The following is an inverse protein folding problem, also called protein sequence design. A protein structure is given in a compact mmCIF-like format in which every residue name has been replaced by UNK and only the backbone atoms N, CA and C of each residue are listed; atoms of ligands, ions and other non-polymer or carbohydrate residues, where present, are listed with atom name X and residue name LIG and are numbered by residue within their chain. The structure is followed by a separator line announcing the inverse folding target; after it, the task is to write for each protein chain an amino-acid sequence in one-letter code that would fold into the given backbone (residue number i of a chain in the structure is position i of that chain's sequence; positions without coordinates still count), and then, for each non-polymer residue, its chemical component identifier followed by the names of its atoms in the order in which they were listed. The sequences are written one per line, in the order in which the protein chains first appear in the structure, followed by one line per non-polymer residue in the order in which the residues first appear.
data_IF_926581373802
#
_entry.id   IF_926581373802
#
_cell.length_a   1.000
_cell.length_b   1.000
_cell.length_c   1.000
_cell.angle_alpha   90.00
_cell.angle_beta   90.00
_cell.angle_gamma   90.00
#
_symmetry.space_group_name_H-M   'P 1'
#
loop_
_entity.id
_entity.type
_entity.pdbx_description
1 polymer ?
#
# COMPACT_ATOMS: atom_id res chain seq x y z
N UNK A 1 24.04 -3.42 -25.44
CA UNK A 1 22.40 -3.59 -25.41
C UNK A 1 22.06 -4.20 -24.47
N UNK A 2 22.05 -4.37 -23.31
CA UNK A 2 21.45 -5.28 -22.47
C UNK A 2 19.78 -5.10 -22.58
N UNK A 3 19.42 -6.18 -23.35
CA UNK A 3 18.17 -6.93 -23.18
C UNK A 3 17.23 -6.36 -21.81
N UNK A 4 16.38 -5.49 -21.24
CA UNK A 4 16.24 -5.29 -19.96
C UNK A 4 15.15 -6.86 -20.39
N UNK A 5 15.67 -7.10 -18.82
CA UNK A 5 14.77 -8.56 -18.56
C UNK A 5 13.84 -8.36 -18.63
N UNK A 6 12.60 -8.85 -19.49
CA UNK A 6 11.16 -8.78 -18.46
C UNK A 6 10.81 -9.46 -17.58
N UNK A 7 10.24 -8.41 -16.33
CA UNK A 7 10.06 -8.79 -15.18
C UNK A 7 9.31 -10.02 -15.49
N UNK A 8 9.08 -11.22 -14.77
CA UNK A 8 8.05 -12.13 -14.43
C UNK A 8 6.48 -11.84 -13.70
N UNK A 9 5.43 -11.96 -14.49
CA UNK A 9 4.42 -11.73 -13.42
C UNK A 9 4.28 -12.71 -12.61
N UNK A 10 3.36 -12.40 -11.55
CA UNK A 10 2.85 -13.66 -10.79
C UNK A 10 1.11 -13.58 -10.99
N UNK A 11 0.76 -14.26 -9.72
CA UNK A 11 -0.86 -14.57 -9.44
C UNK A 11 -1.05 -13.99 -8.06
N UNK A 12 -2.40 -13.54 -7.58
CA UNK A 12 -2.68 -12.81 -6.45
C UNK A 12 -3.09 -13.56 -5.65
N UNK A 13 -3.20 -13.27 -4.20
CA UNK A 13 -3.58 -14.29 -2.84
C UNK A 13 -5.26 -14.94 -3.60
N UNK A 14 -5.82 -14.11 -3.94
CA UNK A 14 -7.44 -13.87 -4.63
C UNK A 14 -7.46 -15.14 -5.45
N UNK A 15 -6.55 -15.15 -6.67
CA UNK A 15 -6.52 -15.75 -8.18
C UNK A 15 -6.19 -17.27 -7.50
N UNK A 16 -5.03 -17.63 -6.37
CA UNK A 16 -4.55 -19.27 -6.20
C UNK A 16 -5.72 -19.19 -5.51
N UNK A 17 -6.51 -18.84 -4.38
CA UNK A 17 -7.71 -19.16 -3.29
C UNK A 17 -8.95 -19.34 -4.45
N UNK A 18 -8.95 -18.71 -5.56
CA UNK A 18 -10.01 -19.13 -6.71
C UNK A 18 -9.97 -20.51 -7.36
N UNK A 19 -8.53 -20.88 -7.65
CA UNK A 19 -8.35 -21.97 -8.42
C UNK A 19 -8.06 -23.47 -7.16
N UNK A 20 -7.64 -22.81 -6.11
CA UNK A 20 -7.85 -23.66 -5.01
C UNK A 20 -9.55 -24.44 -4.58
N UNK A 21 -9.96 -23.72 -4.89
CA UNK A 21 -12.02 -23.47 -4.84
C UNK A 21 -12.46 -24.06 -5.43
N UNK A 22 -12.23 -24.20 -6.47
CA UNK A 22 -12.14 -24.80 -7.82
C UNK A 22 -12.02 -26.12 -8.04
N UNK A 23 -10.46 -26.37 -7.48
CA UNK A 23 -10.39 -27.93 -7.36
C UNK A 23 -10.76 -28.78 -6.73
N UNK A 24 -10.98 -28.01 -5.16
CA UNK A 24 -11.68 -28.82 -4.16
C UNK A 24 -12.82 -29.13 -4.08
N UNK A 25 -13.94 -27.84 -4.91
CA UNK A 25 -15.22 -28.56 -5.43
C UNK A 25 -15.55 -29.39 -6.11
N UNK A 26 -14.79 -29.82 -7.81
CA UNK A 26 -15.00 -30.08 -8.40
C UNK A 26 -14.41 -31.75 -8.00
N UNK A 27 -13.43 -32.13 -7.14
CA UNK A 27 -13.32 -33.38 -6.46
C UNK A 27 -13.95 -33.76 -5.28
N UNK A 28 -14.68 -32.93 -4.77
CA UNK A 28 -16.08 -33.05 -4.13
C UNK A 28 -17.37 -33.13 -4.88
N UNK A 29 -17.39 -32.84 -6.03
CA UNK A 29 -18.45 -33.50 -6.99
C UNK A 29 -17.72 -34.85 -7.48
N UNK A 30 -16.33 -35.00 -7.88
CA UNK A 30 -16.97 -36.05 -8.67
C UNK A 30 -15.63 -37.35 -7.97
N UNK A 31 -15.32 -36.77 -6.51
CA UNK A 31 -14.40 -37.75 -6.02
C UNK A 31 -13.53 -38.08 -6.53
N UNK A 32 -13.03 -37.12 -7.47
CA UNK A 32 -11.71 -37.53 -8.30
C UNK A 32 -10.94 -36.33 -7.53
N UNK A 33 -9.30 -36.37 -7.23
CA UNK A 33 -8.84 -35.78 -6.92
C UNK A 33 -7.89 -34.86 -8.33
N UNK A 34 -7.71 -33.63 -7.92
CA UNK A 34 -7.32 -32.75 -8.76
C UNK A 34 -6.23 -31.68 -9.11
N UNK A 35 -5.06 -31.58 -9.91
CA UNK A 35 -3.58 -31.73 -10.01
C UNK A 35 -3.84 -30.69 -10.60
N UNK A 36 -4.94 -29.48 -11.15
CA UNK A 36 -4.63 -28.08 -12.04
C UNK A 36 -6.08 -27.74 -11.67
N UNK A 37 -6.25 -26.55 -11.90
CA UNK A 37 -7.39 -25.65 -12.02
C UNK A 37 -7.43 -24.64 -12.92
N UNK A 38 -7.90 -24.35 -13.82
CA UNK A 38 -8.07 -23.42 -15.13
C UNK A 38 -9.72 -21.78 -14.49
N UNK A 39 -8.71 -21.33 -13.75
CA UNK A 39 -10.38 -20.26 -14.03
C UNK A 39 -9.67 -18.90 -14.95
N UNK A 40 -11.19 -17.88 -14.45
CA UNK A 40 -10.82 -16.83 -15.65
C UNK A 40 -10.16 -15.85 -15.12
N UNK A 41 -9.42 -15.07 -15.01
CA UNK A 41 -8.70 -13.64 -14.60
C UNK A 41 -9.42 -12.18 -14.91
N UNK A 42 -9.55 -11.48 -13.56
CA UNK A 42 -10.40 -10.27 -13.87
C UNK A 42 -9.82 -9.36 -15.40
N UNK A 43 -8.47 -9.67 -15.53
CA UNK A 43 -7.13 -9.28 -16.49
C UNK A 43 -7.80 -9.64 -17.55
N UNK A 44 -8.79 -10.88 -17.56
CA UNK A 44 -9.45 -10.56 -19.66
C UNK A 44 -8.90 -11.90 -20.07
N UNK A 45 -8.38 -12.72 -18.76
CA UNK A 45 -7.80 -14.21 -19.05
C UNK A 45 -7.71 -15.44 -18.25
N UNK A 46 -7.56 -16.38 -19.33
CA UNK A 46 -7.67 -17.46 -18.50
C UNK A 46 -6.14 -18.11 -17.92
N UNK A 47 -5.90 -18.56 -16.63
CA UNK A 47 -4.98 -19.06 -16.25
C UNK A 47 -5.37 -20.42 -15.65
N UNK A 48 -4.38 -20.97 -15.54
CA UNK A 48 -4.14 -22.70 -15.14
C UNK A 48 -3.27 -22.76 -13.77
N UNK A 49 -3.52 -23.11 -12.66
CA UNK A 49 -2.69 -22.97 -11.68
C UNK A 49 -2.40 -25.08 -11.64
N UNK A 50 -1.83 -25.08 -11.08
CA UNK A 50 -0.88 -26.88 -10.34
C UNK A 50 -1.60 -26.54 -9.19
N UNK A 51 -2.36 -27.82 -8.57
CA UNK A 51 -2.60 -27.65 -7.00
C UNK A 51 -1.55 -28.78 -6.94
N UNK A 52 -1.09 -28.33 -5.64
CA UNK A 52 0.28 -28.84 -5.26
C UNK A 52 0.00 -30.25 -4.27
N UNK A 53 -1.64 -30.39 -3.77
CA UNK A 53 -2.35 -31.03 -2.76
C UNK A 53 -3.98 -30.76 -2.82
N UNK A 54 -4.81 -32.11 -2.87
CA UNK A 54 -5.90 -31.82 -3.28
C UNK A 54 -6.48 -33.05 -2.56
N UNK A 55 -7.19 -33.20 -1.09
CA UNK A 55 -7.30 -34.51 -0.51
C UNK A 55 -8.47 -33.95 -0.17
N UNK A 56 -9.14 -35.43 -0.24
CA UNK A 56 -10.69 -35.81 0.32
C UNK A 56 -10.81 -36.08 1.40
N UNK A 57 -11.51 -35.67 2.88
CA UNK A 57 -11.49 -35.44 3.82
C UNK A 57 -13.51 -36.26 4.19
N UNK A 58 -13.78 -36.86 4.27
CA UNK A 58 -15.16 -37.55 4.30
C UNK A 58 -16.26 -37.03 3.20
N UNK A 59 -16.58 -35.74 3.59
CA UNK A 59 -17.89 -34.77 3.13
C UNK A 59 -17.16 -33.67 2.75
N UNK A 60 -16.09 -33.01 2.99
CA UNK A 60 -15.16 -32.07 2.72
C UNK A 60 -13.54 -32.23 1.97
N UNK A 61 -13.39 -31.55 1.46
CA UNK A 61 -12.27 -31.48 0.00
C UNK A 61 -11.10 -30.35 0.51
N UNK A 62 -9.87 -31.05 0.48
CA UNK A 62 -8.81 -29.75 0.58
C UNK A 62 -8.04 -29.74 -0.42
N UNK A 63 -7.70 -28.36 -1.58
CA UNK A 63 -7.18 -28.16 -2.28
C UNK A 63 -5.96 -27.08 -1.90
N UNK A 64 -4.50 -26.94 -2.13
CA UNK A 64 -4.24 -26.53 -1.88
C UNK A 64 -3.16 -25.73 -3.24
N UNK A 65 -2.85 -24.32 -3.17
CA UNK A 65 -2.61 -24.00 -4.63
C UNK A 65 -0.86 -23.23 -3.75
N UNK A 66 0.81 -23.55 -3.88
CA UNK A 66 1.70 -22.32 -3.84
C UNK A 66 1.29 -21.14 -4.73
N UNK A 67 1.12 -19.95 -3.80
CA UNK A 67 1.01 -18.40 -4.41
C UNK A 67 2.78 -18.35 -5.27
N UNK A 68 2.84 -18.03 -6.34
CA UNK A 68 3.67 -17.22 -7.43
C UNK A 68 3.74 -16.05 -7.60
N UNK A 69 4.41 -15.50 -6.66
CA UNK A 69 4.49 -14.08 -7.06
C UNK A 69 5.36 -13.27 -8.15
N UNK A 70 5.54 -13.66 -8.81
CA UNK A 70 6.35 -13.42 -10.13
C UNK A 70 8.21 -13.27 -9.38
N UNK A 71 8.39 -12.14 -9.91
CA UNK A 71 9.63 -11.27 -9.65
C UNK A 71 9.17 -10.13 -8.78
N UNK A 72 7.86 -9.85 -8.73
CA UNK A 72 8.02 -9.14 -7.12
C UNK A 72 8.35 -9.19 -5.73
N UNK A 73 8.78 -8.29 -4.83
CA UNK A 73 9.01 -8.32 -4.00
C UNK A 73 7.99 -8.79 -2.72
N UNK A 74 6.89 -9.76 -3.19
CA UNK A 74 5.61 -9.81 -2.65
C UNK A 74 5.71 -10.90 -1.11
N UNK A 75 5.94 -10.40 0.52
CA UNK A 75 5.72 -11.25 1.33
C UNK A 75 4.75 -12.20 1.10
N UNK A 76 3.95 -12.67 0.40
CA UNK A 76 2.93 -14.08 0.37
C UNK A 76 3.66 -14.83 -0.61
N UNK A 77 4.46 -14.53 -1.74
CA UNK A 77 4.98 -15.20 -2.31
C UNK A 77 5.80 -16.50 -1.85
N UNK A 78 5.28 -17.55 -2.08
CA UNK A 78 5.37 -19.27 -1.73
C UNK A 78 4.47 -19.19 -0.54
N UNK A 79 3.31 -18.23 -0.29
CA UNK A 79 2.59 -18.87 0.63
C UNK A 79 1.54 -20.19 -0.34
N UNK A 80 1.43 -21.09 1.00
CA UNK A 80 0.23 -22.20 0.70
C UNK A 80 -0.87 -21.49 0.98
N UNK A 81 -1.64 -21.37 0.03
CA UNK A 81 -2.91 -20.91 0.18
C UNK A 81 -4.27 -22.11 -0.32
N UNK A 82 -5.14 -22.32 0.99
CA UNK A 82 -5.68 -23.88 0.93
C UNK A 82 -7.07 -23.25 1.00
N UNK A 83 -8.05 -23.44 0.37
CA UNK A 83 -9.41 -23.86 0.33
C UNK A 83 -9.86 -25.10 0.48
N UNK A 84 -10.81 -25.37 1.50
CA UNK A 84 -11.61 -26.47 2.55
C UNK A 84 -13.06 -26.12 1.73
N UNK A 85 -13.24 -26.69 1.33
CA UNK A 85 -14.81 -27.12 0.66
C UNK A 85 -15.40 -27.88 1.48
N UNK A 86 -16.58 -27.92 1.53
CA UNK A 86 -18.02 -28.91 2.07
C UNK A 86 -19.57 -28.41 1.61
N UNK A 87 -20.05 -29.50 1.22
CA UNK A 87 -21.72 -29.02 1.52
C UNK A 87 -22.37 -28.61 2.25
N UNK A 88 -22.85 -27.26 2.08
CA UNK A 88 -23.74 -26.70 3.24
C UNK A 88 -25.27 -27.27 3.03
N UNK A 89 -26.06 -27.32 4.53
CA UNK A 89 -27.47 -27.46 5.03
C UNK A 89 -28.16 -26.39 4.14
N UNK A 90 -27.50 -25.33 4.39
CA UNK A 90 -28.63 -24.03 3.82
C UNK A 90 -28.28 -23.70 2.10
N UNK A 91 -29.17 -23.21 1.21
CA UNK A 91 -28.55 -23.04 0.03
C UNK A 91 -28.07 -21.84 -0.18
N UNK A 92 -27.34 -21.39 -1.20
CA UNK A 92 -26.24 -20.62 -1.38
C UNK A 92 -24.46 -21.15 -1.09
N UNK A 93 -23.92 -19.36 -1.17
CA UNK A 93 -22.29 -19.89 -1.18
C UNK A 93 -21.76 -19.23 -0.14
N UNK A 94 -21.40 -19.78 0.63
CA UNK A 94 -21.17 -19.61 2.62
C UNK A 94 -19.48 -19.32 2.60
N UNK A 95 -18.94 -17.79 2.21
CA UNK A 95 -17.42 -18.01 2.07
C UNK A 95 -17.21 -17.23 3.54
N UNK A 96 -15.79 -17.73 3.89
CA UNK A 96 -15.44 -17.34 4.80
C UNK A 96 -13.54 -17.96 5.35
N UNK A 97 -12.95 -17.13 5.81
CA UNK A 97 -11.68 -17.38 6.03
C UNK A 97 -11.13 -17.67 7.68
N UNK A 98 -10.25 -19.26 7.65
CA UNK A 98 -9.58 -19.89 8.24
C UNK A 98 -8.64 -19.60 8.61
N UNK A 99 -7.41 -20.30 9.72
CA UNK A 99 -6.41 -20.29 9.71
C UNK A 99 -5.45 -19.37 8.76
N UNK A 100 -4.78 -17.84 9.19
CA UNK A 100 -3.77 -16.86 9.01
C UNK A 100 -4.60 -16.45 7.51
N UNK A 101 -5.92 -16.46 7.49
CA UNK A 101 -6.59 -15.31 7.29
C UNK A 101 -6.81 -14.39 7.91
N UNK A 102 -6.50 -13.20 7.80
CA UNK A 102 -6.69 -12.04 8.69
C UNK A 102 -8.27 -11.43 9.17
N UNK A 103 -8.76 -10.82 10.18
CA UNK A 103 -9.85 -10.67 10.28
C UNK A 103 -9.94 -8.85 10.82
N UNK A 104 -11.07 -8.52 9.86
CA UNK A 104 -11.17 -6.82 9.95
C UNK A 104 -11.66 -6.35 10.83
N UNK A 105 -10.57 -5.61 11.97
CA UNK A 105 -11.03 -5.13 13.53
C UNK A 105 -11.33 -3.17 13.58
N UNK A 106 -11.01 -3.01 12.12
CA UNK A 106 -11.00 -1.25 11.88
C UNK A 106 -12.03 -0.70 10.76
N UNK A 107 -12.47 -0.14 11.15
CA UNK A 107 -13.33 0.41 9.62
C UNK A 107 -12.47 1.50 8.50
N UNK A 108 -13.38 1.53 7.58
CA UNK A 108 -12.61 2.29 6.46
C UNK A 108 -11.58 1.06 5.27
N UNK A 109 -11.39 -0.18 5.58
CA UNK A 109 -11.52 -1.04 4.76
C UNK A 109 -12.44 -1.33 3.92
N UNK A 110 -12.23 -2.15 2.27
CA UNK A 110 -13.74 -2.54 1.42
C UNK A 110 -14.06 -3.61 2.08
N UNK A 111 -13.68 -4.24 3.18
CA UNK A 111 -14.43 -5.90 4.20
C UNK A 111 -14.78 -5.30 4.99
N UNK A 112 -15.86 -5.90 5.79
CA UNK A 112 -16.44 -5.10 6.85
C UNK A 112 -16.28 -5.82 8.31
N UNK A 113 -15.79 -5.00 9.36
CA UNK A 113 -15.77 -4.94 10.80
C UNK A 113 -16.30 -6.55 11.10
N UNK A 114 -15.27 -7.43 11.58
CA UNK A 114 -15.53 -8.71 12.12
C UNK A 114 -15.41 -9.54 10.83
N UNK A 115 -15.65 -9.36 9.43
CA UNK A 115 -14.86 -10.23 8.66
C UNK A 115 -14.05 -10.84 8.33
N UNK A 116 -13.51 -12.02 7.50
CA UNK A 116 -12.04 -11.93 7.04
C UNK A 116 -11.96 -11.46 5.84
N UNK A 117 -10.36 -11.30 6.01
CA UNK A 117 -10.13 -9.87 5.06
C UNK A 117 -9.86 -10.97 3.22
N UNK A 118 -11.10 -10.98 3.02
CA UNK A 118 -10.94 -11.62 1.42
C UNK A 118 -11.63 -10.38 1.06
N UNK A 119 -11.26 -9.98 -0.18
CA UNK A 119 -11.45 -8.53 -0.50
C UNK A 119 -12.68 -8.38 -1.76
N UNK A 120 -12.80 -7.50 -2.46
CA UNK A 120 -14.63 -7.73 -2.96
C UNK A 120 -14.47 -8.42 -4.02
N UNK A 121 -13.26 -8.42 -4.87
CA UNK A 121 -12.75 -8.94 -6.04
C UNK A 121 -12.63 -10.46 -6.20
N UNK A 122 -11.24 -10.70 -5.79
CA UNK A 122 -11.28 -12.11 -4.91
C UNK A 122 -12.92 -12.92 -4.44
N UNK A 123 -13.86 -12.22 -3.71
CA UNK A 123 -15.07 -12.82 -3.31
C UNK A 123 -15.83 -12.86 -4.59
N UNK A 124 -15.66 -11.87 -5.12
CA UNK A 124 -16.36 -12.59 -6.34
C UNK A 124 -15.84 -13.72 -7.16
N UNK A 125 -14.77 -13.41 -7.65
CA UNK A 125 -14.07 -14.35 -8.07
C UNK A 125 -14.52 -15.73 -7.93
N UNK A 126 -14.28 -16.09 -6.77
CA UNK A 126 -14.32 -17.48 -5.31
C UNK A 126 -16.21 -17.87 -5.94
N UNK A 127 -16.85 -16.36 -5.52
CA UNK A 127 -18.82 -16.81 -5.72
C UNK A 127 -18.60 -17.44 -7.75
N UNK A 128 -18.11 -16.93 -8.23
CA UNK A 128 -18.17 -16.86 -9.66
C UNK A 128 -18.06 -18.09 -9.95
N UNK A 129 -16.68 -18.91 -9.55
CA UNK A 129 -16.35 -20.37 -9.53
C UNK A 129 -16.83 -20.97 -9.44
N UNK A 130 -17.68 -21.23 -7.85
CA UNK A 130 -18.43 -22.33 -7.66
C UNK A 130 -19.52 -22.22 -7.79
N UNK A 131 -20.79 -20.65 -8.88
CA UNK A 131 -21.23 -21.11 -9.38
C UNK A 131 -21.15 -21.79 -10.84
N UNK A 132 -20.17 -21.61 -11.61
CA UNK A 132 -19.99 -22.16 -12.60
C UNK A 132 -19.57 -23.58 -12.81
N UNK A 133 -19.12 -23.98 -11.63
CA UNK A 133 -19.31 -25.17 -11.50
C UNK A 133 -19.97 -26.31 -10.89
N UNK A 134 -21.05 -25.41 -10.09
CA UNK A 134 -22.27 -26.01 -9.62
C UNK A 134 -23.14 -26.09 -10.86
N UNK A 135 -23.17 -25.37 -11.99
CA UNK A 135 -24.13 -25.18 -12.91
C UNK A 135 -23.59 -26.01 -14.17
N UNK A 136 -22.56 -26.72 -14.36
CA UNK A 136 -21.81 -27.39 -15.26
C UNK A 136 -21.75 -29.11 -14.75
N UNK A 137 -22.19 -29.09 -13.49
CA UNK A 137 -22.51 -30.47 -12.99
C UNK A 137 -24.28 -30.63 -12.63
N UNK A 138 -24.86 -29.35 -12.91
CA UNK A 138 -26.35 -29.57 -12.83
C UNK A 138 -26.63 -29.72 -11.31
N UNK A 139 -25.87 -29.29 -10.15
CA UNK A 139 -25.91 -29.55 -8.63
C UNK A 139 -26.88 -28.01 -8.20
N UNK A 140 -27.58 -27.84 -7.14
CA UNK A 140 -28.27 -26.64 -6.57
C UNK A 140 -28.14 -26.92 -5.06
N UNK A 141 -27.34 -27.95 -4.44
CA UNK A 141 -27.02 -27.84 -3.30
C UNK A 141 -26.19 -26.61 -2.61
N UNK A 142 -26.29 -25.93 -1.69
CA UNK A 142 -24.91 -25.41 -0.80
C UNK A 142 -24.05 -25.42 -0.44
N UNK A 143 -22.91 -24.60 -0.63
CA UNK A 143 -21.49 -24.71 -0.29
C UNK A 143 -20.79 -24.03 0.62
N UNK A 144 -20.19 -24.37 1.12
CA UNK A 144 -19.37 -23.79 2.44
C UNK A 144 -18.06 -23.67 1.84
N UNK A 145 -17.48 -22.76 1.78
CA UNK A 145 -15.61 -22.77 1.79
C UNK A 145 -14.78 -21.52 2.75
N UNK A 146 -14.37 -22.28 3.10
CA UNK A 146 -13.31 -22.26 3.92
C UNK A 146 -11.24 -21.91 3.50
N UNK A 147 -11.19 -20.50 3.08
CA UNK A 147 -10.12 -20.00 2.54
C UNK A 147 -9.21 -20.08 3.92
N UNK A 148 -7.88 -20.53 3.96
CA UNK A 148 -7.00 -21.01 4.93
C UNK A 148 -5.00 -20.37 4.29
N UNK A 149 -4.69 -20.10 4.80
CA UNK A 149 -3.34 -19.36 4.62
C UNK A 149 -2.45 -19.78 6.19
N UNK A 150 -1.76 -21.50 6.07
CA UNK A 150 -1.63 -22.08 7.06
C UNK A 150 -0.12 -20.98 7.86
N UNK A 151 0.47 -20.03 7.03
CA UNK A 151 1.17 -19.51 7.75
C UNK A 151 1.51 -17.71 7.65
N UNK A 152 -0.12 -17.61 7.35
CA UNK A 152 -0.24 -16.41 7.01
C UNK A 152 -0.64 -15.64 8.35
N UNK A 153 -0.53 -15.83 9.54
CA UNK A 153 -0.20 -15.16 10.50
C UNK A 153 1.36 -14.66 10.89
N UNK A 154 2.23 -15.34 10.66
CA UNK A 154 3.99 -15.17 10.40
C UNK A 154 4.19 -14.04 8.73
N UNK A 155 3.30 -14.67 8.17
CA UNK A 155 3.72 -13.34 7.04
C UNK A 155 3.00 -11.92 7.02
N UNK A 156 2.29 -12.01 7.92
CA UNK A 156 1.38 -10.69 8.19
C UNK A 156 2.19 -9.96 8.65
N UNK A 157 3.08 -10.34 9.92
CA UNK A 157 3.85 -9.42 10.91
C UNK A 157 4.93 -8.49 9.60
N UNK A 158 5.60 -9.44 8.45
CA UNK A 158 6.07 -8.70 7.49
C UNK A 158 5.29 -7.66 6.44
N UNK A 159 3.60 -7.40 6.90
CA UNK A 159 2.96 -6.27 5.77
C UNK A 159 2.70 -5.47 6.83
N UNK A 160 1.81 -4.21 5.91
CA UNK A 160 1.14 -3.07 6.61
C UNK A 160 -0.18 -3.83 7.21
N UNK A 161 -0.59 -4.48 7.41
CA UNK A 161 -2.12 -5.60 7.53
C UNK A 161 -2.48 -4.72 9.13
N UNK A 162 -1.58 -5.30 10.22
CA UNK A 162 -1.78 -4.80 11.43
C UNK A 162 -2.40 -3.17 11.80
N UNK A 163 -1.80 -2.49 11.47
CA UNK A 163 -2.13 -1.07 11.28
C UNK A 163 -3.24 -0.90 10.46
N UNK A 164 -3.81 -1.30 9.57
CA UNK A 164 -5.02 -1.25 8.39
C UNK A 164 -6.06 -2.01 9.05
N UNK A 165 -5.46 -2.69 10.72
CA UNK A 165 -6.86 -3.02 11.06
C UNK A 165 -7.19 -4.75 11.21
N UNK A 166 -6.06 -5.31 10.32
CA UNK A 166 -6.26 -7.02 9.65
C UNK A 166 -5.17 -7.50 10.72
N UNK A 167 -6.13 -8.30 11.26
CA UNK A 167 -5.00 -9.12 12.73
C UNK A 167 -5.06 -10.91 12.37
N UNK A 168 -4.56 -11.38 12.89
CA UNK A 168 -4.32 -12.79 12.46
C UNK A 168 -3.90 -13.38 10.98
N UNK A 169 -3.45 -12.81 10.09
CA UNK A 169 -3.59 -13.09 9.29
C UNK A 169 -3.25 -12.31 8.07
N UNK A 170 -2.88 -12.76 7.21
CA UNK A 170 -2.92 -11.71 5.59
C UNK A 170 -4.48 -11.84 4.96
N UNK A 171 -4.87 -10.89 4.26
CA UNK A 171 -5.50 -10.21 3.30
C UNK A 171 -5.40 -11.68 2.36
N UNK A 172 -6.41 -11.90 1.62
CA UNK A 172 -7.02 -12.72 0.04
C UNK A 172 -7.31 -11.79 -1.07
N UNK A 173 -6.21 -10.57 -1.57
CA UNK A 173 -6.89 -9.85 -2.25
C UNK A 173 -5.93 -9.83 -3.37
N UNK A 174 -6.34 -9.34 -4.70
CA UNK A 174 -5.91 -8.89 -6.09
C UNK A 174 -7.42 -8.53 -6.65
N UNK A 175 -6.82 -7.35 -7.86
CA UNK A 175 -7.94 -6.87 -8.39
C UNK A 175 -8.01 -7.05 -10.24
N UNK A 176 -7.03 -7.51 -10.45
CA UNK A 176 -6.68 -7.99 -11.91
C UNK A 176 -6.24 -9.95 -11.72
N UNK A 177 -6.32 -10.32 -10.41
CA UNK A 177 -5.72 -12.01 -10.32
C UNK A 177 -4.60 -11.99 -11.19
N UNK A 178 -3.79 -10.82 -11.38
CA UNK A 178 -2.14 -11.25 -11.52
C UNK A 178 -1.35 -9.92 -10.67
N UNK A 179 -0.24 -9.97 -10.37
CA UNK A 179 0.74 -9.47 -9.58
C UNK A 179 1.71 -9.21 -10.65
N UNK A 180 2.06 -8.13 -11.15
CA UNK A 180 2.95 -6.66 -11.71
C UNK A 180 4.00 -6.75 -11.13
N UNK A 181 5.60 -6.81 -11.37
CA UNK A 181 6.26 -6.41 -10.39
C UNK A 181 6.52 -5.04 -10.04
N UNK A 182 7.02 -4.21 -8.73
CA UNK A 182 7.09 -2.79 -8.70
C UNK A 182 5.82 -1.87 -9.65
N UNK A 183 5.04 -2.41 -9.13
CA UNK A 183 3.76 -1.90 -9.69
C UNK A 183 3.56 -0.49 -8.84
N UNK A 184 3.35 0.40 -9.25
CA UNK A 184 2.87 1.81 -8.99
C UNK A 184 1.28 2.04 -9.06
N UNK A 185 0.74 1.34 -9.37
CA UNK A 185 -0.52 0.95 -9.15
C UNK A 185 -1.07 0.22 -7.86
N UNK A 186 -0.22 -0.81 -6.92
CA UNK A 186 -0.30 -1.17 -6.23
C UNK A 186 -0.39 -0.33 -4.97
N UNK A 187 0.74 0.28 -4.90
CA UNK A 187 1.61 1.30 -4.12
C UNK A 187 0.65 2.38 -4.00
N UNK A 188 -0.25 2.82 -5.29
CA UNK A 188 -0.94 3.99 -4.79
C UNK A 188 -2.43 3.49 -4.29
N UNK A 189 -2.67 2.18 -4.34
CA UNK A 189 -4.24 1.78 -3.99
C UNK A 189 -3.89 1.12 -2.37
N UNK A 190 -2.39 1.09 -1.96
CA UNK A 190 -2.27 1.16 -0.78
C UNK A 190 -2.33 2.44 0.25
N UNK A 191 -1.76 3.37 -0.26
CA UNK A 191 -1.66 4.58 -0.41
C UNK A 191 -3.31 4.88 0.30
N UNK A 192 -3.73 4.79 -0.61
CA UNK A 192 -5.49 5.30 -0.84
C UNK A 192 -6.15 4.37 0.68
N UNK A 193 -5.82 2.54 0.72
CA UNK A 193 -6.44 2.51 1.81
C UNK A 193 -5.97 2.97 3.41
N UNK A 194 -4.94 2.97 3.18
CA UNK A 194 -4.16 4.09 4.31
C UNK A 194 -5.21 4.83 4.66
N UNK A 195 -5.06 6.33 4.04
CA UNK A 195 -5.88 7.04 4.53
C UNK A 195 -7.60 6.86 4.42
N UNK A 196 -8.19 5.90 3.58
CA UNK A 196 -9.82 5.61 4.50
C UNK A 196 -9.67 5.08 5.31
N UNK A 197 -8.68 3.95 6.25
CA UNK A 197 -8.62 4.09 7.24
C UNK A 197 -8.71 4.69 8.03
N UNK A 198 -7.43 5.85 7.71
CA UNK A 198 -7.80 6.58 9.06
C UNK A 198 -8.05 7.63 9.63
N UNK A 199 -9.08 7.75 7.95
CA UNK A 199 -10.52 8.58 8.11
C UNK A 199 -11.65 8.36 8.52
N UNK A 200 -11.56 6.79 8.55
CA UNK A 200 -12.85 6.04 9.25
C UNK A 200 -12.70 5.72 10.79
N UNK A 201 -11.49 6.15 10.87
CA UNK A 201 -10.97 6.07 12.09
C UNK A 201 -10.83 7.56 12.99
N UNK A 202 -11.42 8.00 12.57
CA UNK A 202 -11.70 10.10 12.75
C UNK A 202 -10.24 10.95 12.75
N UNK A 203 -9.33 10.29 12.10
CA UNK A 203 -8.29 11.08 11.66
C UNK A 203 -8.33 11.84 10.86
N UNK A 204 -8.56 13.76 11.61
CA UNK A 204 -8.59 14.70 10.48
C UNK A 204 -7.19 15.39 10.46
N UNK A 205 -6.43 15.06 11.30
CA UNK A 205 -4.82 14.90 10.83
C UNK A 205 -4.25 13.68 10.60
N UNK A 206 -3.29 13.64 9.46
CA UNK A 206 -2.78 12.56 8.87
C UNK A 206 -1.26 13.23 8.96
N UNK A 207 -0.58 12.24 8.48
CA UNK A 207 1.20 12.25 8.53
C UNK A 207 1.48 11.72 7.01
N UNK A 208 1.93 12.51 6.11
CA UNK A 208 2.84 11.31 5.02
C UNK A 208 4.00 11.70 5.32
N UNK A 209 4.90 10.41 4.73
CA UNK A 209 5.85 10.51 4.58
C UNK A 209 6.79 9.62 3.64
N UNK A 210 8.11 10.04 3.76
CA UNK A 210 8.79 9.50 2.36
C UNK A 210 8.89 7.76 2.77
N UNK A 211 9.16 7.27 3.14
CA UNK A 211 9.23 5.77 4.03
C UNK A 211 9.47 5.73 5.58
N UNK A 212 9.68 4.53 5.93
CA UNK A 212 9.71 4.03 8.23
C UNK A 212 10.81 4.72 8.68
N UNK A 213 12.01 5.52 7.74
CA UNK A 213 12.92 6.68 8.80
C UNK A 213 11.73 7.77 9.45
N UNK A 214 11.40 8.03 8.30
CA UNK A 214 10.41 9.41 7.91
C UNK A 214 9.61 9.25 9.20
N UNK A 215 9.02 8.16 9.41
CA UNK A 215 7.68 7.73 10.14
C UNK A 215 8.06 7.51 11.64
N UNK A 216 8.90 6.97 11.50
CA UNK A 216 10.19 6.80 13.41
C UNK A 216 10.16 8.35 13.90
N UNK A 217 10.15 9.45 12.65
CA UNK A 217 10.53 10.39 12.94
C UNK A 217 8.95 11.04 13.37
N UNK A 218 8.70 11.26 12.45
CA UNK A 218 7.31 11.67 12.82
C UNK A 218 6.21 11.32 13.57
N UNK A 219 6.43 10.14 14.10
CA UNK A 219 5.56 9.46 15.05
C UNK A 219 6.29 10.11 16.00
N UNK A 220 7.34 10.51 16.61
CA UNK A 220 7.88 10.90 17.67
C UNK A 220 7.24 12.78 17.69
N UNK A 221 7.60 13.07 16.81
CA UNK A 221 7.43 14.48 16.64
C UNK A 221 5.47 14.60 17.10
N UNK A 222 4.73 13.75 16.35
CA UNK A 222 3.03 13.51 16.86
C UNK A 222 2.64 12.77 17.85
N UNK A 223 3.20 12.35 18.99
CA UNK A 223 3.10 11.49 20.18
C UNK A 223 1.55 11.11 20.49
N UNK A 224 0.46 11.82 20.02
CA UNK A 224 -1.01 12.08 20.03
C UNK A 224 -1.57 11.58 19.23
N UNK A 225 -0.57 11.79 17.61
CA UNK A 225 -1.80 10.68 16.76
C UNK A 225 -1.66 9.23 16.80
N UNK A 226 -3.07 8.26 16.42
CA UNK A 226 -3.02 7.35 16.35
C UNK A 226 -1.94 6.37 15.47
N UNK A 227 -1.11 5.33 14.68
CA UNK A 227 -0.67 4.87 14.16
C UNK A 227 -1.35 4.89 13.16
N UNK A 228 -2.19 4.46 12.59
CA UNK A 228 -3.35 5.16 11.20
C UNK A 228 -2.90 6.13 10.75
N UNK A 229 -2.62 6.98 11.30
CA UNK A 229 -2.73 8.25 10.80
C UNK A 229 -1.16 8.24 9.88
N UNK A 230 -0.31 7.78 10.31
CA UNK A 230 1.33 7.79 9.28
C UNK A 230 0.91 7.16 8.33
N UNK A 231 1.20 7.59 7.14
CA UNK A 231 1.03 7.16 5.94
C UNK A 231 2.38 6.93 5.33
N UNK A 232 3.03 6.43 4.88
CA UNK A 232 4.27 6.16 3.81
C UNK A 232 3.51 6.19 2.67
N UNK A 233 4.02 7.38 1.76
CA UNK A 233 3.76 7.89 0.19
C UNK A 233 4.76 7.65 -0.57
N UNK A 234 6.00 7.05 -0.25
CA UNK A 234 7.01 7.10 -1.37
C UNK A 234 7.46 8.32 -1.69
N UNK A 235 7.29 8.29 -2.79
CA UNK A 235 7.88 9.10 -3.79
C UNK A 235 6.07 10.18 -4.75
N UNK A 236 5.23 9.50 -3.89
CA UNK A 236 3.76 9.94 -4.47
C UNK A 236 2.49 11.67 -3.68
N UNK A 237 3.44 12.28 -3.45
CA UNK A 237 3.58 13.64 -2.74
C UNK A 237 2.36 14.40 -3.09
N UNK A 238 1.70 14.57 -4.58
CA UNK A 238 0.64 14.94 -5.29
C UNK A 238 -0.19 14.33 -4.72
N UNK A 239 -0.10 13.09 -5.21
CA UNK A 239 -1.00 11.87 -5.79
C UNK A 239 -1.87 11.75 -3.82
N UNK A 240 -0.72 11.78 -3.46
CA UNK A 240 -1.41 10.99 -1.61
C UNK A 240 -1.99 12.84 -1.11
N UNK A 241 -1.70 13.85 -1.49
CA UNK A 241 -2.14 15.16 -1.02
C UNK A 241 -4.00 15.53 -1.63
N UNK A 242 -3.74 15.23 -3.00
CA UNK A 242 -5.02 14.66 -4.04
C UNK A 242 -6.27 13.92 -2.65
N UNK A 243 -5.35 12.60 -2.86
CA UNK A 243 -6.32 11.86 -1.79
C UNK A 243 -6.93 12.34 -0.36
N UNK A 244 -6.07 12.74 0.08
CA UNK A 244 -6.63 13.21 1.64
C UNK A 244 -7.47 14.86 1.33
N UNK A 245 -7.01 15.57 0.54
CA UNK A 245 -8.37 16.02 0.01
C UNK A 245 -9.46 15.54 -0.09
N UNK A 246 -9.45 14.80 -1.42
CA UNK A 246 -10.79 13.87 -1.91
C UNK A 246 -11.85 13.00 -0.37
N UNK A 247 -10.83 12.47 0.41
CA UNK A 247 -11.20 12.07 1.30
C UNK A 247 -11.85 13.03 2.47
N UNK A 248 -11.59 14.34 2.54
CA UNK A 248 -11.98 15.32 3.56
C UNK A 248 -10.94 15.36 4.85
N UNK A 249 -9.57 15.03 4.52
CA UNK A 249 -8.63 15.59 5.48
C UNK A 249 -8.05 16.68 6.05
N UNK A 250 -8.41 16.99 6.94
CA UNK A 250 -8.56 18.91 7.17
C UNK A 250 -6.49 19.19 7.67
N UNK A 251 -5.62 18.01 7.72
CA UNK A 251 -4.63 18.98 8.37
C UNK A 251 -3.57 17.67 7.43
N UNK A 252 -2.45 17.84 7.13
CA UNK A 252 -1.45 17.33 6.76
C UNK A 252 -0.41 17.48 6.61
N UNK A 253 0.56 17.02 7.58
CA UNK A 253 2.13 17.06 7.85
C UNK A 253 3.26 16.24 6.99
N UNK A 254 3.66 16.67 5.98
CA UNK A 254 4.90 16.30 5.52
C UNK A 254 6.25 16.17 6.17
N UNK A 255 6.70 14.70 6.03
CA UNK A 255 7.58 14.64 6.97
C UNK A 255 8.53 13.91 6.47
N UNK A 256 9.80 14.53 5.95
CA UNK A 256 10.98 13.60 5.38
C UNK A 256 12.06 14.33 5.66
N UNK A 257 13.27 14.54 4.25
CA UNK A 257 14.63 14.50 4.18
C UNK A 257 14.48 15.93 3.06
N UNK A 258 15.81 16.35 3.27
CA UNK A 258 15.80 17.67 2.19
C UNK A 258 16.06 17.42 0.64
N UNK A 259 16.25 16.15 0.45
CA UNK A 259 16.73 15.99 -0.92
C UNK A 259 15.66 15.32 -1.72
N UNK A 260 14.22 15.06 -0.72
CA UNK A 260 12.76 14.79 -1.46
C UNK A 260 12.42 16.11 -1.31
N UNK A 261 11.93 16.86 0.11
CA UNK A 261 11.30 17.63 -0.29
C UNK A 261 12.19 19.48 -0.55
N UNK A 262 13.38 18.95 -1.32
CA UNK A 262 13.92 19.92 -1.98
C UNK A 262 12.98 20.16 -3.70
N UNK A 263 12.56 19.25 -3.94
CA UNK A 263 11.65 19.42 -4.91
C UNK A 263 10.73 19.34 -4.42
N UNK A 264 9.74 19.27 -3.92
CA UNK A 264 8.27 19.52 -3.65
C UNK A 264 8.36 21.20 -3.34
N UNK A 265 9.71 21.67 -2.73
CA UNK A 265 9.78 23.05 -2.55
C UNK A 265 9.67 23.67 -4.27
N UNK A 266 9.85 23.34 -4.84
CA UNK A 266 9.87 23.75 -6.68
C UNK A 266 8.85 23.28 -6.85
N UNK A 267 7.63 22.77 -6.48
CA UNK A 267 6.11 22.17 -6.78
C UNK A 267 6.45 20.83 -7.77
N UNK A 268 7.91 20.29 -7.69
CA UNK A 268 7.57 18.54 -8.32
C UNK A 268 6.53 17.42 -6.91
N UNK A 269 5.78 17.17 -7.65
CA UNK A 269 5.44 16.62 -6.84
C UNK A 269 4.97 15.07 -6.65
N UNK A 270 5.86 14.32 -7.73
CA UNK A 270 6.41 13.24 -7.73
C UNK A 270 8.28 12.93 -7.43
N UNK A 271 8.26 12.59 -6.45
CA UNK A 271 9.97 12.90 -5.69
C UNK A 271 10.93 12.00 -5.97
N UNK A 272 10.60 11.00 -7.05
CA UNK A 272 11.64 10.00 -7.39
C UNK A 272 13.02 10.56 -8.06
N UNK A 273 13.97 9.55 -7.62
CA UNK A 273 15.36 10.47 -7.70
C UNK A 273 15.22 11.16 -9.82
N UNK A 274 14.65 10.52 -10.17
CA UNK A 274 14.53 10.36 -12.12
C UNK A 274 13.30 11.02 -12.42
N UNK A 275 12.66 12.18 -11.93
CA UNK A 275 11.82 12.57 -11.95
C UNK A 275 11.90 14.13 -12.24
N UNK A 276 13.04 15.03 -11.41
CA UNK A 276 13.60 15.81 -11.83
C UNK A 276 15.06 16.05 -11.35
N UNK A 277 15.94 16.61 -11.61
CA UNK A 277 16.65 17.27 -10.87
C UNK A 277 16.63 17.74 -9.77
N UNK A 278 17.35 18.62 -8.77
CA UNK A 278 17.62 19.58 -7.87
C UNK A 278 17.88 20.89 -8.72
N UNK A 279 17.14 21.55 -8.60
CA UNK A 279 17.65 22.99 -9.01
C UNK A 279 18.28 23.50 -7.89
N UNK A 280 20.04 24.05 -7.70
CA UNK A 280 20.66 24.39 -6.73
C UNK A 280 20.65 26.14 -7.29
N UNK A 281 20.33 26.72 -7.76
CA UNK A 281 20.15 28.27 -8.18
C UNK A 281 18.56 28.38 -7.39
N UNK A 282 17.58 28.06 -7.01
CA UNK A 282 16.44 28.23 -6.33
C UNK A 282 16.59 27.55 -4.77
N UNK A 283 17.52 26.85 -4.71
CA UNK A 283 18.35 26.60 -2.84
C UNK A 283 19.48 27.73 -2.58
N UNK A 284 19.97 28.51 -3.35
CA UNK A 284 20.83 29.57 -3.68
C UNK A 284 19.92 30.56 -3.48
N UNK A 285 18.74 30.81 -4.01
CA UNK A 285 17.80 32.12 -4.03
C UNK A 285 17.51 32.25 -2.39
N UNK A 286 16.96 31.22 -1.71
CA UNK A 286 16.13 30.66 -0.22
C UNK A 286 17.71 30.71 0.48
N UNK A 287 19.10 30.48 0.74
CA UNK A 287 20.19 30.93 1.54
C UNK A 287 20.05 31.96 1.25
N UNK A 288 20.33 33.01 0.28
CA UNK A 288 20.61 34.35 0.54
C UNK A 288 19.27 34.99 1.25
N UNK A 289 17.60 34.79 0.97
CA UNK A 289 16.48 34.81 1.48
C UNK A 289 16.94 34.82 3.09
N UNK A 290 17.02 33.40 3.25
CA UNK A 290 17.95 33.80 4.88
C UNK A 290 18.41 33.87 5.45
N UNK A 291 19.35 35.17 4.57
CA UNK A 291 20.50 35.51 5.40
C UNK A 291 22.26 34.83 5.16
N UNK A 292 22.06 34.00 4.26
CA UNK A 292 23.63 33.22 4.25
C UNK A 292 24.76 34.26 3.69
N UNK A 293 25.85 34.51 3.84
CA UNK A 293 26.64 35.08 3.17
C UNK A 293 27.08 34.61 1.79
N UNK A 294 27.41 35.69 0.95
CA UNK A 294 27.55 35.62 -0.60
C UNK A 294 28.55 34.37 -1.18
N UNK A 295 29.57 34.02 -0.38
CA UNK A 295 30.43 33.20 -0.51
C UNK A 295 29.45 31.54 -0.11
N UNK A 296 29.10 31.55 1.20
CA UNK A 296 27.83 30.22 1.14
C UNK A 296 27.04 30.19 0.13
N UNK A 297 26.30 31.53 -0.28
CA UNK A 297 24.95 31.07 -1.16
C UNK A 297 25.85 30.64 -2.69
N UNK A 298 27.14 31.00 -3.17
CA UNK A 298 27.89 30.78 -4.05
C UNK A 298 28.51 29.29 -4.45
N UNK A 299 28.69 28.43 -2.51
CA UNK A 299 29.12 27.47 -2.91
C UNK A 299 27.61 26.45 -2.53
N UNK A 300 26.80 27.26 -2.84
CA UNK A 300 25.17 26.09 -2.40
C UNK A 300 24.67 26.28 -4.25
N UNK A 301 25.31 27.43 -5.15
CA UNK A 301 25.68 27.03 -6.48
C UNK A 301 26.00 25.71 -7.16
N UNK A 302 27.04 25.51 -6.71
CA UNK A 302 28.10 24.40 -7.10
C UNK A 302 27.74 23.58 -6.82
N UNK A 303 26.96 23.09 -5.44
CA UNK A 303 26.47 21.60 -4.92
C UNK A 303 26.28 20.15 -5.69
N UNK A 304 26.20 19.71 -5.27
CA UNK A 304 26.49 18.12 -5.69
C UNK A 304 24.90 17.62 -5.50
N UNK A 305 24.49 17.66 -4.24
CA UNK A 305 23.29 17.34 -3.68
C UNK A 305 22.61 18.18 -2.64
N UNK A 306 20.71 17.93 -2.56
CA UNK A 306 20.21 18.72 -1.60
C UNK A 306 21.09 18.86 -0.22
N UNK A 307 21.46 16.98 0.13
CA UNK A 307 22.20 16.78 1.70
C UNK A 307 23.25 17.65 1.93
N UNK A 308 24.37 18.20 0.83
CA UNK A 308 25.47 18.61 0.82
C UNK A 308 24.53 20.31 1.15
N UNK A 309 23.73 21.02 0.34
CA UNK A 309 23.39 22.18 0.97
C UNK A 309 22.99 22.66 2.41
N UNK A 310 22.42 20.97 2.53
CA UNK A 310 21.33 20.86 4.23
C UNK A 310 22.93 21.07 5.05
N UNK A 311 23.97 19.93 4.59
CA UNK A 311 25.42 20.43 5.52
C UNK A 311 25.89 21.34 5.93
N UNK A 312 25.87 21.57 4.62
CA UNK A 312 26.54 23.40 4.92
C UNK A 312 25.49 24.31 5.28
N UNK A 313 24.20 24.51 5.23
CA UNK A 313 23.39 25.19 6.20
C UNK A 313 23.30 25.04 7.23
N UNK A 314 23.91 23.88 8.10
CA UNK A 314 23.31 23.78 9.54
C UNK A 314 24.77 24.03 10.25
N UNK A 315 25.88 23.68 9.30
CA UNK A 315 27.38 23.97 9.78
C UNK A 315 26.90 25.62 9.88
N UNK A 316 26.58 26.12 9.20
CA UNK A 316 26.59 27.91 9.03
C UNK A 316 25.69 28.30 10.20
N UNK A 317 24.98 27.74 11.00
CA UNK A 317 23.52 27.95 11.79
C UNK A 317 22.39 28.46 11.15
N UNK A 318 23.03 28.37 9.71
CA UNK A 318 21.21 28.62 8.97
C UNK A 318 19.67 28.56 9.36
N UNK A 319 19.71 28.11 10.58
CA UNK A 319 18.15 27.57 11.10
C UNK A 319 17.31 28.06 9.96
N UNK A 320 17.08 29.19 9.33
CA UNK A 320 16.11 30.24 8.63
C UNK A 320 15.94 29.68 7.11
N UNK A 321 16.98 29.14 7.06
CA UNK A 321 17.01 28.27 5.48
C UNK A 321 15.82 27.32 5.51
N UNK A 322 15.97 26.63 6.15
CA UNK A 322 15.24 25.04 6.65
C UNK A 322 13.49 25.61 6.62
N UNK A 323 13.69 26.27 7.05
CA UNK A 323 11.78 27.11 7.74
C UNK A 323 11.52 27.51 6.25
N UNK A 324 11.98 28.39 5.40
CA UNK A 324 11.70 29.05 4.28
C UNK A 324 11.48 28.00 3.04
N UNK A 325 12.46 26.71 3.33
CA UNK A 325 12.70 25.54 2.63
C UNK A 325 11.30 24.35 2.73
N UNK A 326 10.64 24.61 3.96
CA UNK A 326 9.33 23.98 4.40
C UNK A 326 8.40 24.55 4.06
N UNK A 327 8.17 25.87 4.34
CA UNK A 327 7.08 27.45 3.83
C UNK A 327 7.40 26.87 2.53
N UNK A 328 7.91 26.75 1.50
CA UNK A 328 7.98 27.04 -0.11
C UNK A 328 7.18 24.94 0.01
N UNK A 329 7.60 24.13 0.30
CA UNK A 329 6.84 23.22 0.34
C UNK A 329 5.54 22.23 0.77
N UNK A 330 4.88 23.42 1.80
CA UNK A 330 3.46 23.45 1.88
C UNK A 330 2.99 24.98 0.84
N UNK A 331 3.05 25.73 0.43
CA UNK A 331 3.27 26.46 -0.71
C UNK A 331 2.59 25.73 -1.77
N UNK A 332 3.36 25.13 -2.44
CA UNK A 332 3.78 24.10 -3.39
C UNK A 332 2.31 23.14 -2.81
N UNK A 333 2.42 22.31 -1.83
CA UNK A 333 1.35 21.01 -1.36
C UNK A 333 -0.01 21.73 -1.56
N UNK A 334 -0.33 23.24 -1.01
CA UNK A 334 -1.31 23.81 -0.77
C UNK A 334 -1.97 24.04 -2.46
N UNK A 335 -1.09 24.61 -3.60
CA UNK A 335 -1.30 24.69 -5.09
C UNK A 335 -1.48 23.71 -5.51
N UNK A 336 -0.72 22.39 -5.12
CA UNK A 336 -1.05 21.28 -6.02
C UNK A 336 -2.70 20.69 -6.04
N UNK A 337 -2.90 21.17 -4.49
CA UNK A 337 -4.77 20.46 -3.91
C UNK A 337 -5.80 21.65 -4.33
N UNK A 338 -5.00 22.79 -5.22
CA UNK A 338 -6.18 23.91 -5.02
C UNK A 338 -6.99 24.48 -3.59
N UNK A 339 -5.85 24.85 -2.68
CA UNK A 339 -5.76 24.92 -0.85
C UNK A 339 -7.65 23.82 -0.20
N UNK A 340 -7.67 24.42 0.67
CA UNK A 340 -8.95 23.81 0.98
C UNK A 340 -8.64 22.86 2.48
N UNK A 341 -7.09 22.56 3.02
CA UNK A 341 -6.19 22.12 3.99
C UNK A 341 -5.54 22.67 5.02
N UNK A 342 -5.12 22.42 6.06
CA UNK A 342 -3.84 22.84 6.51
C UNK A 342 -2.45 21.79 6.07
N UNK A 343 -1.78 22.41 5.66
CA UNK A 343 -0.54 21.53 5.56
C UNK A 343 0.94 21.86 6.49
N UNK A 344 1.45 21.29 7.04
CA UNK A 344 2.62 21.21 7.62
C UNK A 344 3.88 20.82 7.17
N UNK A 345 5.11 20.78 7.13
CA UNK A 345 6.18 20.61 6.50
C UNK A 345 7.07 20.27 7.88
N UNK A 346 7.63 19.06 8.15
CA UNK A 346 9.04 19.31 8.74
C UNK A 346 9.93 18.13 8.23
N UNK A 347 11.38 19.03 8.14
CA UNK A 347 12.31 18.38 7.58
C UNK A 347 13.54 17.75 8.54
N UNK A 348 13.63 16.83 8.42
CA UNK A 348 14.61 15.90 9.22
C UNK A 348 16.05 15.48 8.22
N UNK A 349 17.13 15.48 9.40
CA UNK A 349 18.20 14.73 8.74
C UNK A 349 18.36 13.01 8.54
N UNK A 350 19.10 12.37 8.41
CA UNK A 350 19.45 11.00 8.24
C UNK A 350 19.70 10.52 9.98
N UNK A 351 19.97 11.35 10.97
CA UNK A 351 20.40 11.04 12.09
C UNK A 351 19.09 11.01 13.03
N UNK A 352 17.84 12.08 12.34
CA UNK A 352 16.55 12.70 13.29
C UNK A 352 16.76 13.34 13.72
N UNK A 353 17.62 14.60 13.53
CA UNK A 353 17.73 16.07 14.13
C UNK A 353 16.56 16.48 13.48
N UNK A 354 15.23 17.24 13.44
CA UNK A 354 14.54 17.98 13.30
C UNK A 354 15.59 19.83 13.06
N UNK A 355 15.46 19.56 11.89
CA UNK A 355 16.25 21.14 10.93
C UNK A 355 15.43 22.54 10.75
N UNK A 356 13.92 22.48 10.62
CA UNK A 356 12.83 22.85 10.04
C UNK A 356 12.06 22.24 10.00
N UNK A 357 10.55 23.58 10.51
CA UNK A 357 9.03 23.43 10.06
C UNK A 357 8.61 24.22 9.48
N UNK A 358 7.47 24.42 8.92
CA UNK A 358 6.48 25.25 8.40
C UNK A 358 4.69 25.03 8.54
N UNK A 359 3.86 25.65 8.62
CA UNK A 359 2.61 25.17 8.40
C UNK A 359 1.98 26.34 7.71
N UNK A 360 1.55 25.78 6.71
CA UNK A 360 0.48 26.99 5.89
C UNK A 360 -1.51 26.47 6.19
N UNK A 361 -2.29 27.53 6.37
CA UNK A 361 -3.35 27.38 6.12
C UNK A 361 -3.93 28.14 4.91
N UNK A 362 -4.60 27.08 4.39
CA UNK A 362 -5.30 28.09 3.10
C UNK A 362 -7.23 28.07 3.73
N UNK A 363 -7.56 27.80 4.58
CA UNK A 363 -8.66 28.45 5.32
C UNK A 363 -9.32 29.96 5.40
N UNK A 364 -9.28 30.51 4.38
CA UNK A 364 -9.96 31.66 4.27
C UNK A 364 -8.96 32.95 4.73
N UNK A 365 -8.34 33.45 3.36
CA UNK A 365 -8.47 35.43 3.80
C UNK A 365 -9.85 35.59 3.19
#
# INVERSE_FOLDING_TARGET
METKKTLREGYTTGACATAATKAALTALITGIIQTEATIYLPVGRWATFAIEACEIYGESVKATVIKDGGDDPDATHGAAIVSTVSWAEQPGIHLDGGKGVGRVTKPGLPVPVGEAAINPIPRKMIHETVREVLEQYGISRGVNVIISVPNGEEIAKKTLNARLGIIGGISILGTRGIVIPFSTSAYRASIIQAIQVAKANGCDHVVITTGGRSEKFAMRQYPHLPEEAFIEMGDFVGFTLKQCKRLGIRTVSMVGMMGKFSKVAQGIMMVHSKSAPIDFSFLAAIAEQAGASPELVAAVREANTASQVGEMMQEAGNERFFEILCDHCCLSALREVGGGMTVETSLYTMGGQLLGKAVRNDAGD
#
